data_IF_893308288607
#
_entry.id   IF_893308288607
#
_cell.length_a   1.000
_cell.length_b   1.000
_cell.length_c   1.000
_cell.angle_alpha   90.00
_cell.angle_beta   90.00
_cell.angle_gamma   90.00
#
_symmetry.space_group_name_H-M   'P 1'
#
loop_
_entity.id
_entity.type
_entity.pdbx_description
1 polymer ?
#
# COMPACT_ATOMS: atom_id res chain seq x y z
N UNK A 1 -7.92 9.58 -10.57
CA UNK A 1 -6.96 9.96 -9.23
C UNK A 1 -8.05 10.15 -8.10
N UNK A 2 -8.15 9.93 -7.27
CA UNK A 2 -9.17 10.06 -6.33
C UNK A 2 -7.99 10.81 -4.97
N UNK A 3 -8.89 11.77 -4.82
CA UNK A 3 -7.91 12.65 -3.35
C UNK A 3 -9.14 12.56 -2.03
N UNK A 4 -8.17 12.02 -0.91
CA UNK A 4 -8.65 11.67 0.81
C UNK A 4 -8.24 12.14 1.38
N UNK A 5 -8.77 12.47 2.19
CA UNK A 5 -8.19 13.26 3.43
C UNK A 5 -7.55 12.18 4.81
N UNK A 6 -6.97 11.41 4.25
CA UNK A 6 -6.08 10.52 5.21
C UNK A 6 -4.55 10.73 4.92
N UNK A 7 -3.45 10.55 5.75
CA UNK A 7 -2.52 10.28 6.26
C UNK A 7 -1.95 9.60 5.19
N UNK A 8 -0.36 10.02 4.23
CA UNK A 8 0.06 9.15 3.61
C UNK A 8 0.66 7.82 4.23
N UNK A 9 1.32 7.64 5.32
CA UNK A 9 1.53 6.57 5.81
C UNK A 9 0.08 5.85 5.94
N UNK A 10 -1.25 6.85 6.71
CA UNK A 10 -2.03 5.31 6.92
C UNK A 10 -2.43 4.88 5.74
N UNK A 11 -2.72 5.61 4.55
CA UNK A 11 -2.96 4.99 3.19
C UNK A 11 -1.80 3.64 2.87
N UNK A 12 -0.58 4.35 2.32
CA UNK A 12 0.19 2.87 2.66
C UNK A 12 0.61 1.70 3.58
N UNK A 13 0.21 1.93 4.75
CA UNK A 13 0.27 0.84 5.97
C UNK A 13 -1.35 -0.02 5.20
N UNK A 14 -2.14 0.54 4.88
CA UNK A 14 -3.24 -0.07 4.44
C UNK A 14 -3.32 -1.08 2.98
N UNK A 15 -2.26 -0.70 2.02
CA UNK A 15 -1.38 -1.22 0.93
C UNK A 15 -0.12 -2.27 1.64
N UNK A 16 0.22 -1.97 2.34
CA UNK A 16 1.49 -2.76 2.87
C UNK A 16 0.88 -4.15 3.69
N UNK A 17 -0.05 -3.95 3.89
CA UNK A 17 -1.05 -5.44 4.75
C UNK A 17 -1.65 -6.27 3.75
N UNK A 18 -0.68 -6.87 2.53
CA UNK A 18 -1.53 -7.51 1.35
C UNK A 18 -2.35 -8.18 1.44
N UNK A 19 -2.36 -8.94 2.45
CA UNK A 19 -3.06 -10.18 3.07
C UNK A 19 -4.77 -9.69 3.86
N UNK A 20 -4.56 -8.43 3.90
CA UNK A 20 -6.20 -8.10 4.51
C UNK A 20 -6.82 -6.67 3.08
N UNK A 21 -5.83 -6.78 1.79
CA UNK A 21 -6.81 -6.22 0.46
C UNK A 21 -7.63 -7.02 0.27
N UNK A 22 -8.15 -8.11 0.09
CA UNK A 22 -9.83 -8.84 0.25
C UNK A 22 -10.85 -8.12 1.05
N UNK A 23 -10.14 -7.79 1.96
CA UNK A 23 -11.70 -6.48 2.98
C UNK A 23 -12.24 -5.99 2.25
N UNK A 24 -11.21 -5.04 1.57
CA UNK A 24 -11.38 -3.69 1.18
C UNK A 24 -11.66 -3.58 -0.18
N UNK A 25 -11.15 -4.76 -0.91
CA UNK A 25 -11.32 -4.64 -2.36
C UNK A 25 -11.81 -6.11 -2.64
N UNK A 26 -13.25 -6.31 -2.90
CA UNK A 26 -14.38 -7.04 -2.59
C UNK A 26 -14.04 -8.47 -4.28
N UNK A 27 -12.67 -7.77 -5.28
CA UNK A 27 -13.19 -8.40 -6.55
C UNK A 27 -11.79 -8.77 -6.06
N UNK A 28 -10.97 -8.84 -5.56
CA UNK A 28 -9.28 -9.61 -5.03
C UNK A 28 -9.96 -10.38 -4.24
N UNK A 29 -10.07 -12.20 -4.43
CA UNK A 29 -10.01 -13.02 -3.68
C UNK A 29 -9.61 -13.60 -3.01
N UNK A 30 -8.04 -13.67 -3.29
CA UNK A 30 -7.14 -13.51 -2.48
C UNK A 30 -5.50 -13.09 -2.64
N UNK A 31 -5.04 -12.60 -1.40
CA UNK A 31 -3.80 -12.67 -1.70
C UNK A 31 -2.61 -13.29 -1.04
N UNK A 32 -1.50 -13.30 -1.70
CA UNK A 32 -0.79 -14.65 -0.65
C UNK A 32 0.95 -14.20 -0.64
N UNK A 33 1.63 -13.79 0.49
CA UNK A 33 2.94 -13.63 -0.22
C UNK A 33 3.70 -15.25 -0.23
N UNK A 34 4.67 -15.48 -1.42
CA UNK A 34 5.06 -16.52 -0.96
C UNK A 34 6.53 -17.08 0.06
N UNK A 35 6.45 -17.99 0.33
CA UNK A 35 7.02 -18.25 1.57
C UNK A 35 8.65 -18.39 1.39
N UNK A 36 8.83 -18.79 0.00
CA UNK A 36 10.25 -18.94 -0.56
C UNK A 36 10.57 -17.77 -1.22
N UNK A 37 9.47 -17.09 -1.27
CA UNK A 37 10.05 -15.87 -2.09
C UNK A 37 9.35 -14.55 -1.89
N UNK A 38 9.48 -14.20 -0.61
CA UNK A 38 8.61 -12.96 0.28
C UNK A 38 8.49 -12.06 -0.94
N UNK A 39 9.80 -11.55 -1.52
CA UNK A 39 9.41 -10.25 -2.68
C UNK A 39 8.74 -10.46 -3.80
N UNK A 40 7.88 -12.17 -4.02
CA UNK A 40 6.63 -12.29 -4.35
C UNK A 40 5.48 -11.90 -3.37
N UNK A 41 4.22 -11.92 -4.26
CA UNK A 41 2.67 -12.15 -3.83
C UNK A 41 1.56 -12.87 -4.97
N UNK A 42 1.13 -13.72 -4.65
CA UNK A 42 0.17 -14.19 -5.66
C UNK A 42 -1.39 -13.41 -5.10
N UNK A 43 -1.81 -13.11 -6.20
CA UNK A 43 -3.27 -12.30 -6.46
C UNK A 43 -4.11 -13.48 -7.26
N UNK A 44 -4.96 -13.25 -6.90
CA UNK A 44 -6.43 -14.12 -7.36
C UNK A 44 -7.37 -13.15 -7.14
N UNK A 45 -7.94 -13.20 -8.22
CA UNK A 45 -9.55 -12.21 -8.75
C UNK A 45 -10.36 -13.19 -9.28
N UNK A 46 -11.34 -13.15 -8.46
CA UNK A 46 -12.80 -14.11 -9.03
C UNK A 46 -13.68 -13.12 -9.57
N UNK A 47 -14.29 -13.62 -10.46
CA UNK A 47 -15.66 -12.57 -11.55
C UNK A 47 -16.49 -13.52 -11.89
N UNK A 48 -17.69 -13.45 -11.96
CA UNK A 48 -18.76 -14.19 -12.40
C UNK A 48 -18.78 -12.91 -13.78
N UNK A 49 -18.33 -13.70 -15.07
CA UNK A 49 -18.99 -13.31 -16.71
C UNK A 49 -20.17 -14.03 -17.02
N UNK A 50 -21.24 -13.28 -17.43
CA UNK A 50 -22.34 -14.20 -18.36
C UNK A 50 -22.84 -15.68 -17.60
N UNK A 51 -22.70 -15.35 -16.05
CA UNK A 51 -23.13 -16.77 -15.56
C UNK A 51 -21.88 -17.75 -15.31
N UNK A 52 -20.56 -17.60 -15.95
CA UNK A 52 -19.59 -18.41 -15.34
C UNK A 52 -18.81 -17.84 -14.61
N UNK A 53 -18.19 -18.69 -13.83
CA UNK A 53 -17.41 -18.20 -12.51
C UNK A 53 -16.07 -18.05 -13.39
N UNK A 54 -15.26 -16.77 -13.71
CA UNK A 54 -13.62 -16.89 -14.16
C UNK A 54 -13.11 -16.60 -13.42
N UNK A 55 -11.63 -17.31 -12.91
CA UNK A 55 -10.53 -16.98 -11.66
C UNK A 55 -9.45 -16.43 -12.77
N UNK A 56 -8.25 -15.34 -12.09
CA UNK A 56 -7.58 -15.06 -12.83
C UNK A 56 -6.11 -15.21 -11.40
N UNK A 57 -5.13 -15.68 -12.27
CA UNK A 57 -4.04 -15.34 -11.03
C UNK A 57 -2.96 -15.01 -11.90
N UNK A 58 -2.21 -14.05 -11.08
CA UNK A 58 -0.85 -13.65 -11.42
C UNK A 58 0.41 -13.32 -10.17
N UNK A 59 1.48 -13.09 -10.66
CA UNK A 59 2.31 -12.55 -9.57
C UNK A 59 2.37 -11.54 -9.23
N UNK A 60 3.00 -10.80 -8.74
CA UNK A 60 3.28 -9.74 -8.02
C UNK A 60 4.45 -9.20 -7.41
N UNK A 61 5.23 -8.41 -7.65
CA UNK A 61 6.28 -7.97 -7.13
C UNK A 61 6.19 -6.90 -5.45
N UNK A 62 6.79 -7.37 -4.66
CA UNK A 62 6.21 -6.53 -3.57
C UNK A 62 7.24 -5.51 -3.01
N UNK A 63 6.89 -4.68 -3.69
CA UNK A 63 7.74 -3.09 -3.58
C UNK A 63 7.93 -2.97 -2.05
N UNK A 64 8.71 -2.91 -1.04
CA UNK A 64 8.77 -2.24 -0.07
C UNK A 64 9.50 -0.88 -0.38
N UNK A 65 8.91 0.55 0.16
CA UNK A 65 9.96 1.39 0.31
C UNK A 65 10.70 1.58 1.21
N UNK A 66 12.20 1.35 1.28
CA UNK A 66 12.87 1.66 2.22
C UNK A 66 12.94 2.56 2.94
N UNK A 67 13.06 3.23 4.10
CA UNK A 67 12.52 4.03 5.01
C UNK A 67 13.51 5.25 5.00
N UNK A 68 14.33 5.28 3.63
CA UNK A 68 15.29 6.34 3.56
C UNK A 68 14.79 7.37 3.99
N UNK A 69 13.65 8.28 3.18
CA UNK A 69 13.51 9.51 3.60
C UNK A 69 12.89 9.44 5.50
N UNK A 70 13.27 8.67 6.09
CA UNK A 70 13.38 8.91 7.38
C UNK A 70 15.08 9.18 8.30
N UNK A 71 15.60 8.33 7.60
CA UNK A 71 17.07 8.50 7.70
C UNK A 71 17.88 9.67 7.26
N UNK A 72 17.38 10.10 6.02
CA UNK A 72 17.92 11.20 5.73
C UNK A 72 17.43 12.48 6.44
N UNK A 73 16.35 12.36 6.96
CA UNK A 73 15.92 13.28 7.86
C UNK A 73 17.04 13.75 9.35
N UNK A 74 16.86 12.46 9.66
CA UNK A 74 17.60 11.83 10.69
C UNK A 74 18.96 12.93 10.60
N UNK A 75 19.95 12.65 9.26
CA UNK A 75 20.92 12.78 9.17
C UNK A 75 21.46 14.17 8.72
N UNK A 76 20.04 14.94 8.18
CA UNK A 76 20.39 16.57 8.04
C UNK A 76 20.13 17.37 8.81
N UNK A 77 20.15 16.90 9.98
CA UNK A 77 19.98 17.72 11.27
C UNK A 77 18.20 18.53 11.25
N UNK A 78 17.63 18.26 10.19
CA UNK A 78 16.08 19.05 10.07
C UNK A 78 15.01 18.48 11.71
N UNK A 79 14.84 19.20 12.21
CA UNK A 79 13.80 18.59 13.20
C UNK A 79 12.62 18.90 12.75
N UNK A 80 11.71 17.94 12.55
CA UNK A 80 10.52 17.83 12.20
C UNK A 80 9.20 18.27 12.80
N UNK A 81 9.61 19.26 13.87
CA UNK A 81 8.73 20.14 14.37
C UNK A 81 8.33 21.55 13.30
N UNK A 82 9.41 21.89 12.84
CA UNK A 82 9.69 22.69 11.91
C UNK A 82 8.41 23.11 10.68
N UNK A 83 8.40 21.62 10.25
CA UNK A 83 7.09 21.02 9.27
C UNK A 83 5.71 20.92 9.68
N UNK A 84 5.71 21.44 10.67
CA UNK A 84 3.95 21.51 11.43
C UNK A 84 3.73 22.74 11.47
N UNK A 85 4.78 23.76 11.49
CA UNK A 85 4.58 25.44 11.53
C UNK A 85 4.24 26.05 9.83
N UNK A 86 4.74 25.21 9.05
CA UNK A 86 4.44 26.14 7.76
C UNK A 86 3.30 25.88 7.06
N UNK A 87 2.22 24.77 7.81
CA UNK A 87 0.82 24.83 7.34
C UNK A 87 -0.09 25.54 8.20
N UNK A 88 0.09 26.11 8.60
CA UNK A 88 -0.35 26.91 9.75
C UNK A 88 -0.57 28.67 9.40
N UNK A 89 0.43 29.26 8.60
CA UNK A 89 0.44 30.21 7.89
C UNK A 89 -0.23 30.78 6.44
N UNK A 90 -1.40 29.95 6.47
CA UNK A 90 -1.72 30.26 5.55
C UNK A 90 -3.31 30.76 5.59
N UNK A 91 -2.76 32.08 5.92
CA UNK A 91 -4.66 32.99 5.91
C UNK A 91 -3.84 34.36 5.45
#
# INVERSE_FOLDING_TARGET
EIEVDVPCSVAYQCYSERETIPQWMPFISTVKVLEDKPELSRWTLKYAILGRDVEFSWLARNMTVSIYYDKAATDLGVNIQLIKLSSVSAN
#
